data_IF_513672031438
#
_entry.id   IF_513672031438
#
_cell.length_a   1.000
_cell.length_b   1.000
_cell.length_c   1.000
_cell.angle_alpha   90.00
_cell.angle_beta   90.00
_cell.angle_gamma   90.00
#
_symmetry.space_group_name_H-M   'P 1'
#
loop_
_entity.id
_entity.type
_entity.pdbx_description
1 polymer ?
#
# COMPACT_ATOMS: atom_id res chain seq x y z
N UNK A 1 27.32 -6.33 -0.01
CA UNK A 1 26.41 -6.43 -0.49
C UNK A 1 26.20 -5.55 -1.78
N UNK A 2 26.12 -6.08 -2.82
CA UNK A 2 26.15 -5.52 -4.48
C UNK A 2 24.34 -5.16 -5.07
N UNK A 3 24.43 -3.55 -4.65
CA UNK A 3 23.22 -2.52 -4.99
C UNK A 3 23.16 -3.17 -6.16
N UNK A 4 22.11 -3.76 -6.48
CA UNK A 4 21.27 -4.06 -7.81
C UNK A 4 19.94 -3.99 -8.32
N UNK A 5 19.30 -3.34 -9.58
CA UNK A 5 18.07 -3.07 -9.89
C UNK A 5 18.05 -4.46 -10.66
N UNK A 6 16.20 -4.38 -10.25
CA UNK A 6 15.63 -6.29 -10.47
C UNK A 6 14.95 -5.81 -12.02
N UNK A 7 14.61 -6.01 -13.34
CA UNK A 7 13.68 -5.88 -13.79
C UNK A 7 12.71 -7.25 -13.64
N UNK A 8 11.45 -7.14 -14.21
CA UNK A 8 10.44 -8.06 -14.14
C UNK A 8 10.58 -9.09 -14.59
N UNK A 9 11.99 -9.45 -15.49
CA UNK A 9 11.80 -10.70 -16.29
C UNK A 9 13.14 -11.22 -15.37
N UNK A 10 13.84 -10.97 -14.51
CA UNK A 10 14.54 -11.23 -13.34
C UNK A 10 16.01 -10.65 -13.87
N UNK A 11 16.42 -9.93 -14.70
CA UNK A 11 17.44 -9.55 -15.20
C UNK A 11 18.03 -8.89 -14.09
N UNK A 12 19.35 -8.69 -13.65
CA UNK A 12 20.17 -7.68 -12.84
C UNK A 12 20.82 -6.49 -13.42
N UNK A 13 20.50 -5.26 -13.08
CA UNK A 13 21.38 -4.38 -13.38
C UNK A 13 22.15 -3.32 -12.36
N UNK A 14 23.04 -2.40 -12.63
CA UNK A 14 23.73 -2.16 -11.57
C UNK A 14 23.65 -0.43 -11.84
N UNK A 15 23.03 -0.07 -12.89
CA UNK A 15 22.75 0.93 -12.99
C UNK A 15 21.37 1.54 -13.24
N UNK A 16 20.50 2.38 -12.89
CA UNK A 16 18.99 2.33 -13.00
C UNK A 16 18.57 2.84 -14.59
N UNK A 17 19.43 3.47 -15.00
CA UNK A 17 18.82 3.53 -16.63
C UNK A 17 18.73 2.78 -17.28
N UNK A 18 19.81 1.74 -16.88
CA UNK A 18 20.11 -0.01 -17.74
C UNK A 18 18.64 -0.67 -17.60
N UNK A 19 18.58 -0.72 -16.33
CA UNK A 19 17.14 -1.31 -16.08
C UNK A 19 15.88 -0.51 -16.25
N UNK A 20 15.85 0.51 -16.46
CA UNK A 20 14.51 1.16 -17.14
C UNK A 20 14.61 1.18 -18.78
N UNK A 21 15.40 0.91 -18.89
CA UNK A 21 15.81 0.98 -20.97
C UNK A 21 14.93 -0.49 -21.02
N UNK A 22 15.78 -1.48 -20.49
CA UNK A 22 15.60 -2.88 -20.63
C UNK A 22 13.80 -3.31 -20.22
N UNK A 23 13.29 -2.64 -19.19
CA UNK A 23 11.57 -2.49 -18.50
C UNK A 23 10.81 -2.24 -20.07
N UNK A 24 11.39 -0.92 -20.53
CA UNK A 24 10.41 -0.29 -21.87
C UNK A 24 10.18 -1.69 -22.30
N UNK A 25 11.13 -2.79 -23.30
CA UNK A 25 10.93 -3.17 -23.79
C UNK A 25 10.10 -4.99 -23.56
N UNK A 26 9.74 -4.68 -21.99
CA UNK A 26 8.99 -5.80 -21.55
C UNK A 26 7.63 -5.41 -21.75
N UNK A 27 6.79 -6.22 -21.30
CA UNK A 27 5.25 -5.76 -21.37
C UNK A 27 4.98 -5.30 -20.21
N UNK A 28 5.69 -6.13 -19.03
CA UNK A 28 5.76 -5.53 -18.03
C UNK A 28 7.07 -4.37 -17.66
N UNK A 29 6.74 -3.47 -17.57
CA UNK A 29 8.18 -2.07 -17.25
C UNK A 29 8.34 -2.04 -15.55
N UNK A 30 8.45 -3.00 -15.01
CA UNK A 30 8.53 -2.84 -14.02
C UNK A 30 9.97 -2.94 -13.52
N UNK A 31 10.75 -2.11 -12.44
CA UNK A 31 11.85 -2.13 -12.89
C UNK A 31 11.79 -1.71 -10.77
N UNK A 32 12.33 -3.17 -10.35
CA UNK A 32 12.83 -3.14 -8.41
C UNK A 32 13.95 -2.51 -8.50
N UNK A 33 13.92 -1.47 -7.47
CA UNK A 33 15.44 -0.88 -7.33
C UNK A 33 16.36 -1.35 -6.42
N UNK A 34 17.42 -1.20 -6.31
CA UNK A 34 18.14 -1.70 -5.43
C UNK A 34 18.29 -2.08 -3.63
N UNK A 35 17.45 -3.53 -3.38
CA UNK A 35 17.25 -3.43 -1.94
C UNK A 35 18.73 -3.83 -1.20
N UNK A 36 18.50 -2.81 -0.23
CA UNK A 36 19.98 -2.99 0.87
C UNK A 36 19.01 -4.29 1.44
N UNK A 37 19.38 -5.37 1.79
CA UNK A 37 19.08 -6.76 2.15
C UNK A 37 18.40 -6.39 3.69
N UNK A 38 17.03 -6.40 3.50
CA UNK A 38 16.13 -6.75 4.21
C UNK A 38 14.31 -6.83 4.46
N UNK A 39 13.38 -7.29 4.42
CA UNK A 39 11.97 -7.26 4.06
C UNK A 39 11.73 -6.86 2.41
N UNK A 40 11.15 -7.56 1.80
CA UNK A 40 10.42 -7.43 1.34
C UNK A 40 10.63 -8.45 0.05
N UNK A 41 10.87 -9.67 0.06
CA UNK A 41 10.46 -10.70 -0.74
C UNK A 41 8.66 -10.61 -0.65
N UNK A 42 8.29 -10.89 -1.70
CA UNK A 42 6.86 -10.80 -2.25
C UNK A 42 6.05 -9.66 -1.78
N UNK A 43 6.46 -8.73 -3.16
CA UNK A 43 5.19 -7.85 -3.88
C UNK A 43 5.04 -8.95 -5.43
N UNK A 44 4.68 -10.04 -5.19
CA UNK A 44 4.17 -10.89 -6.26
C UNK A 44 2.21 -10.34 -6.08
N UNK A 45 2.04 -9.46 -7.05
CA UNK A 45 0.84 -9.23 -7.52
C UNK A 45 -0.60 -10.77 -7.52
N UNK A 46 -1.25 -9.66 -6.81
CA UNK A 46 -2.53 -9.72 -6.33
C UNK A 46 -2.55 -10.58 -4.99
N UNK A 47 -3.84 -10.78 -4.20
CA UNK A 47 -4.62 -11.27 -3.84
C UNK A 47 -4.29 -11.99 -2.43
N UNK A 48 -4.49 -11.41 -1.47
CA UNK A 48 -5.12 -12.01 -0.25
C UNK A 48 -3.84 -11.86 1.38
N UNK A 49 -4.12 -10.99 2.04
CA UNK A 49 -4.45 -11.27 3.83
C UNK A 49 -3.51 -11.34 4.30
N UNK A 50 -3.33 -10.02 5.53
CA UNK A 50 -3.51 -10.23 6.66
C UNK A 50 -1.82 -10.64 7.05
N UNK A 51 -1.10 -9.89 8.13
CA UNK A 51 -0.35 -9.74 9.09
C UNK A 51 1.10 -8.95 8.84
N UNK A 52 1.03 -8.20 10.55
CA UNK A 52 2.02 -7.57 10.74
C UNK A 52 1.84 -5.90 10.89
N UNK A 53 1.12 -5.99 12.33
CA UNK A 53 0.82 -4.88 12.67
C UNK A 53 2.02 -5.02 13.52
N UNK A 54 3.36 -3.31 13.61
CA UNK A 54 3.01 -2.51 14.56
C UNK A 54 1.64 -1.16 14.07
N UNK A 55 1.40 -0.59 14.60
CA UNK A 55 0.21 0.42 14.75
C UNK A 55 0.28 1.31 12.79
N UNK A 56 0.45 0.84 12.13
CA UNK A 56 0.65 1.70 10.56
C UNK A 56 -0.98 2.33 10.59
N UNK A 57 -0.35 3.90 10.85
CA UNK A 57 -1.50 4.59 10.99
C UNK A 57 -2.19 4.49 9.62
N UNK A 58 -3.77 4.09 9.89
CA UNK A 58 -4.63 3.68 9.08
C UNK A 58 -4.63 4.92 8.12
N UNK A 59 -3.80 5.35 6.97
CA UNK A 59 -4.23 6.08 5.76
C UNK A 59 -5.81 6.67 5.14
N UNK A 60 -6.73 6.57 6.64
CA UNK A 60 -7.51 6.35 5.77
C UNK A 60 -8.04 7.97 4.65
N UNK A 61 -7.21 8.97 4.52
CA UNK A 61 -7.15 9.92 3.67
C UNK A 61 -6.60 8.82 2.69
N UNK A 62 -6.21 8.13 2.04
CA UNK A 62 -5.78 7.18 0.75
C UNK A 62 -6.90 6.54 0.05
N UNK A 63 -7.75 6.32 1.32
CA UNK A 63 -8.54 5.47 0.88
C UNK A 63 -10.05 5.67 0.13
N UNK A 64 -10.08 5.32 -1.13
CA UNK A 64 -11.60 5.50 -1.47
C UNK A 64 -13.38 5.56 -0.57
N UNK A 65 -13.69 6.12 -1.46
CA UNK A 65 -14.81 6.45 -0.49
C UNK A 65 -16.02 4.93 -0.10
N UNK A 66 -15.82 3.98 -1.12
CA UNK A 66 -16.25 2.70 -1.06
C UNK A 66 -15.70 1.53 -0.08
N UNK A 67 -14.08 2.36 0.12
CA UNK A 67 -12.91 1.81 1.53
C UNK A 67 -13.33 2.06 2.53
N UNK A 68 -13.78 3.06 2.59
CA UNK A 68 -14.07 4.22 4.13
C UNK A 68 -15.29 3.33 4.61
N UNK A 69 -16.31 3.08 3.62
CA UNK A 69 -17.73 2.65 3.50
C UNK A 69 -17.48 1.83 4.50
N UNK A 70 -16.45 0.71 3.43
CA UNK A 70 -16.57 -1.29 4.48
C UNK A 70 -15.69 -1.02 5.50
N UNK A 71 -14.75 -0.13 5.82
CA UNK A 71 -13.73 -0.09 7.34
C UNK A 71 -15.09 0.36 8.24
N UNK A 72 -16.03 1.52 7.94
CA UNK A 72 -16.93 1.79 8.51
C UNK A 72 -17.59 0.49 9.65
N UNK A 73 -18.28 0.14 8.14
CA UNK A 73 -18.90 -1.19 8.42
C UNK A 73 -18.46 -2.39 9.43
N UNK A 74 -17.11 -2.78 8.86
CA UNK A 74 -16.03 -3.69 9.78
C UNK A 74 -16.00 -3.03 11.00
N UNK A 75 -15.77 -2.14 11.77
CA UNK A 75 -15.24 -1.40 12.68
C UNK A 75 -17.05 -0.97 13.48
N UNK A 76 -17.64 -1.50 12.81
CA UNK A 76 -19.27 -0.93 13.43
C UNK A 76 -19.30 0.36 13.96
N UNK A 77 -18.59 0.99 13.00
CA UNK A 77 -18.93 3.23 13.05
C UNK A 77 -19.66 3.14 11.98
N UNK A 78 -20.32 4.57 12.87
CA UNK A 78 -21.62 5.28 11.83
C UNK A 78 -21.11 6.60 10.75
N UNK A 79 -21.01 6.55 9.38
CA UNK A 79 -20.31 7.27 8.53
C UNK A 79 -21.73 7.99 8.01
N UNK A 80 -21.67 8.97 7.65
CA UNK A 80 -22.34 9.89 5.97
C UNK A 80 -22.20 9.73 5.40
N UNK A 81 -22.65 8.85 4.56
CA UNK A 81 -22.51 8.16 3.06
C UNK A 81 -22.21 9.47 1.99
N UNK A 82 -23.25 10.74 2.76
CA UNK A 82 -23.55 11.79 1.33
C UNK A 82 -22.10 12.93 1.69
N UNK A 83 -21.33 12.67 3.11
CA UNK A 83 -20.79 13.62 3.14
C UNK A 83 -19.11 13.32 2.35
N UNK A 84 -18.29 14.62 2.65
CA UNK A 84 -17.25 14.20 1.52
C UNK A 84 -15.76 13.43 2.36
N UNK A 85 -15.43 12.95 1.41
CA UNK A 85 -14.33 11.54 1.56
C UNK A 85 -13.14 12.31 2.78
N UNK A 86 -13.09 13.39 3.14
CA UNK A 86 -12.24 14.01 4.06
C UNK A 86 -13.27 13.80 5.49
N UNK A 87 -14.47 14.56 5.04
CA UNK A 87 -15.48 14.31 6.70
C UNK A 87 -15.30 12.69 7.01
N UNK A 88 -15.95 11.71 6.33
CA UNK A 88 -15.76 10.49 6.60
C UNK A 88 -14.55 10.22 7.03
N UNK A 89 -13.76 10.55 6.06
CA UNK A 89 -12.05 10.03 6.96
C UNK A 89 -12.26 10.69 8.81
N UNK A 90 -12.36 11.98 8.82
CA UNK A 90 -12.53 12.40 10.17
C UNK A 90 -13.24 11.57 11.49
N UNK A 91 -14.36 11.18 10.35
CA UNK A 91 -15.33 10.86 11.80
C UNK A 91 -15.18 9.12 12.07
N UNK A 92 -14.62 8.49 11.24
CA UNK A 92 -13.70 7.38 11.73
C UNK A 92 -12.40 7.55 12.40
N UNK A 93 -11.92 8.40 11.99
CA UNK A 93 -10.80 8.70 12.72
C UNK A 93 -10.77 8.63 14.78
N UNK A 94 -12.13 9.63 14.92
CA UNK A 94 -12.54 10.01 16.12
C UNK A 94 -13.17 9.00 16.60
N UNK A 95 -14.08 8.10 15.76
CA UNK A 95 -15.11 6.79 16.69
C UNK A 95 -14.05 6.15 16.79
N UNK A 96 -13.06 5.53 16.06
CA UNK A 96 -12.06 4.58 16.30
C UNK A 96 -11.11 4.99 17.57
N UNK A 97 -11.01 6.50 17.82
CA UNK A 97 -9.88 6.71 18.66
C UNK A 97 -10.90 6.46 19.83
N UNK A 98 -12.36 6.87 20.52
CA UNK A 98 -12.66 6.72 21.14
C UNK A 98 -13.36 5.17 21.42
N UNK A 99 -13.31 4.37 20.61
CA UNK A 99 -13.51 2.98 21.02
C UNK A 99 -12.31 2.20 21.29
N UNK A 100 -11.21 2.90 21.23
CA UNK A 100 -9.75 2.38 21.71
C UNK A 100 -9.31 2.89 22.98
N UNK A 101 -10.20 3.65 23.69
CA UNK A 101 -9.90 4.62 24.72
C UNK A 101 -11.00 3.74 25.79
N UNK A 102 -11.70 2.85 25.53
CA UNK A 102 -13.27 2.69 26.01
C UNK A 102 -12.35 1.24 26.73
#
# INVERSE_FOLDING_TARGET
>A
MSKYFKTSDGQNFYQENDAKNHAKTLEDKTVTPPSDEAIAEMEVVGAKDETGEAPKEIKLSKMTKAQLVAFAVDNELTIDETATNAVIVESIEVQLTEKNQA
#
